data_IF_926440881617
#
_entry.id   IF_926440881617
#
_cell.length_a   1.000
_cell.length_b   1.000
_cell.length_c   1.000
_cell.angle_alpha   90.00
_cell.angle_beta   90.00
_cell.angle_gamma   90.00
#
_symmetry.space_group_name_H-M   'P 1'
#
loop_
_entity.id
_entity.type
_entity.pdbx_description
1 polymer ?
#
# COMPACT_ATOMS: atom_id res chain seq x y z
N UNK A 1 -23.03 4.68 27.58
CA UNK A 1 -21.54 5.10 28.21
C UNK A 1 -20.80 6.17 28.17
N UNK A 2 -20.21 6.64 29.42
CA UNK A 2 -20.45 8.01 29.86
C UNK A 2 -19.20 8.98 29.11
N UNK A 3 -19.67 9.99 28.88
CA UNK A 3 -18.99 10.46 27.79
C UNK A 3 -17.58 11.08 27.66
N UNK A 4 -17.07 10.66 28.74
CA UNK A 4 -15.80 11.06 29.91
C UNK A 4 -15.46 9.86 29.94
N UNK A 5 -15.65 8.55 29.45
CA UNK A 5 -14.47 7.40 29.14
C UNK A 5 -14.39 6.83 27.74
N UNK A 6 -13.30 6.76 27.33
CA UNK A 6 -12.62 5.85 26.19
C UNK A 6 -11.75 4.55 26.11
N UNK A 7 -11.87 3.99 25.04
CA UNK A 7 -10.98 2.49 25.37
C UNK A 7 -10.84 2.18 23.95
N UNK A 8 -9.54 2.22 23.77
CA UNK A 8 -8.65 1.89 22.50
C UNK A 8 -7.88 1.37 22.33
N UNK A 9 -7.55 0.31 21.05
CA UNK A 9 -5.65 -0.46 21.03
C UNK A 9 -6.63 -1.84 21.18
N UNK A 10 -5.48 -2.87 21.30
CA UNK A 10 -6.02 -4.10 21.55
C UNK A 10 -5.13 -4.89 22.77
N UNK A 11 -6.08 -5.69 23.07
CA UNK A 11 -6.15 -6.49 24.32
C UNK A 11 -6.22 -7.73 24.71
N UNK A 12 -6.54 -8.21 23.24
CA UNK A 12 -5.85 -10.13 23.17
C UNK A 12 -4.75 -10.86 23.72
N UNK A 13 -4.82 -11.89 23.58
CA UNK A 13 -3.93 -12.52 24.39
C UNK A 13 -3.16 -13.19 23.09
N UNK A 14 -1.65 -12.94 22.97
CA UNK A 14 -0.94 -13.02 21.74
C UNK A 14 -0.80 -11.50 20.99
N UNK A 15 -1.06 -10.35 21.50
CA UNK A 15 -0.93 -8.58 20.89
C UNK A 15 0.91 -8.66 21.58
N UNK A 16 0.95 -8.36 19.98
CA UNK A 16 2.30 -7.85 20.08
C UNK A 16 2.77 -6.28 19.37
N UNK A 17 3.86 -5.40 20.27
CA UNK A 17 4.27 -3.96 19.31
C UNK A 17 2.46 -3.52 19.14
N UNK A 18 1.86 -3.49 20.15
CA UNK A 18 0.71 -2.60 20.35
C UNK A 18 0.58 -2.52 21.99
N UNK A 19 -0.20 -1.54 21.87
CA UNK A 19 -0.76 -1.01 23.51
C UNK A 19 -2.54 -0.54 23.11
N UNK A 20 -2.98 -1.34 24.51
CA UNK A 20 -4.34 -0.66 25.20
C UNK A 20 -4.34 0.40 25.85
N UNK A 21 -5.12 0.94 25.49
CA UNK A 21 -5.36 2.24 26.70
C UNK A 21 -7.18 2.33 26.85
N UNK A 22 -7.14 2.55 28.10
CA UNK A 22 -8.28 3.42 28.69
C UNK A 22 -8.06 4.77 29.21
N UNK A 23 -8.94 5.95 28.67
CA UNK A 23 -8.83 7.03 29.47
C UNK A 23 -10.60 7.64 29.91
N UNK A 24 -9.81 8.03 31.35
CA UNK A 24 -11.42 8.75 31.65
C UNK A 24 -10.67 10.13 32.42
N UNK A 25 -11.67 11.42 31.49
CA UNK A 25 -12.05 12.83 31.92
C UNK A 25 -12.19 12.93 33.45
N UNK A 26 -11.29 13.30 34.53
CA UNK A 26 -11.70 13.75 36.04
C UNK A 26 -11.94 15.22 35.94
N UNK A 27 -12.73 15.43 36.64
CA UNK A 27 -12.94 17.27 37.35
C UNK A 27 -11.61 17.95 37.73
N UNK A 28 -10.77 16.76 38.85
CA UNK A 28 -9.66 17.33 39.65
C UNK A 28 -8.94 16.48 39.79
N UNK A 29 -7.79 16.52 40.28
CA UNK A 29 -6.71 15.37 41.41
C UNK A 29 -6.01 15.00 40.00
N UNK A 30 -5.50 15.78 39.06
CA UNK A 30 -4.22 15.42 38.08
C UNK A 30 -4.28 14.65 37.32
N UNK A 31 -2.97 14.05 36.73
CA UNK A 31 -3.10 13.08 36.14
C UNK A 31 -2.39 11.67 37.09
N UNK A 32 -3.46 10.70 36.50
CA UNK A 32 -3.38 9.59 37.52
C UNK A 32 -2.70 8.29 35.99
N UNK A 33 -1.54 8.13 36.38
CA UNK A 33 -1.23 6.85 34.95
C UNK A 33 -0.82 5.79 35.83
N UNK A 34 -1.88 4.73 34.98
CA UNK A 34 -1.85 3.18 35.58
C UNK A 34 -0.75 2.52 34.43
N UNK A 35 0.69 2.27 34.18
CA UNK A 35 1.13 1.56 33.21
C UNK A 35 1.57 0.38 33.82
N UNK A 36 1.10 -0.52 32.82
CA UNK A 36 1.49 -2.05 32.77
C UNK A 36 2.43 -2.52 31.67
N UNK A 37 3.17 -2.46 31.83
CA UNK A 37 4.37 -2.50 30.52
C UNK A 37 5.27 -4.27 30.86
N UNK A 38 5.52 -4.80 29.45
CA UNK A 38 6.33 -5.69 29.56
C UNK A 38 7.66 -5.37 29.23
N UNK A 39 7.59 -4.31 29.05
CA UNK A 39 8.94 -3.74 28.81
C UNK A 39 9.62 -2.86 29.32
N UNK A 40 8.61 -2.25 30.78
CA UNK A 40 8.62 -1.32 31.79
C UNK A 40 10.40 -1.31 32.40
N UNK A 41 10.72 -2.34 32.76
CA UNK A 41 12.30 -2.33 33.57
C UNK A 41 13.11 -1.01 32.70
N UNK A 42 13.26 -1.36 31.12
CA UNK A 42 14.04 -0.89 30.12
C UNK A 42 13.65 0.79 29.74
N UNK A 43 11.88 0.96 29.15
CA UNK A 43 11.23 1.95 28.39
C UNK A 43 9.88 2.69 29.68
N UNK A 44 10.16 2.28 30.66
CA UNK A 44 8.65 2.56 31.53
C UNK A 44 8.90 4.09 31.72
N UNK A 45 9.96 4.57 31.99
CA UNK A 45 10.32 6.09 31.76
C UNK A 45 10.07 6.89 30.75
N UNK A 46 10.50 6.53 28.95
CA UNK A 46 10.56 7.45 27.75
C UNK A 46 8.74 6.77 28.01
N UNK A 47 8.27 5.82 28.32
CA UNK A 47 6.69 5.72 27.91
C UNK A 47 5.86 7.00 28.76
N UNK A 48 6.47 6.82 29.86
CA UNK A 48 5.42 7.88 30.54
C UNK A 48 5.40 9.31 30.25
N UNK A 49 7.41 9.21 30.32
CA UNK A 49 7.49 10.65 29.56
C UNK A 49 6.56 11.07 28.58
N UNK A 50 6.78 9.88 27.12
CA UNK A 50 5.40 10.00 26.15
C UNK A 50 4.11 10.25 26.37
N UNK A 51 3.84 9.62 27.29
CA UNK A 51 2.27 9.79 27.73
C UNK A 51 2.08 11.37 28.25
N UNK A 52 2.82 11.93 28.98
CA UNK A 52 3.08 13.16 29.64
C UNK A 52 3.05 14.48 28.84
N UNK A 53 3.60 14.11 27.94
CA UNK A 53 4.27 15.20 26.86
C UNK A 53 2.71 15.26 25.56
N UNK A 54 2.15 13.90 25.52
CA UNK A 54 1.08 14.17 24.46
C UNK A 54 0.19 14.66 25.38
N UNK A 55 -0.10 14.32 26.77
CA UNK A 55 -1.34 15.17 27.39
C UNK A 55 -1.38 16.46 27.67
N UNK A 56 0.07 16.82 27.86
CA UNK A 56 0.27 18.04 27.86
C UNK A 56 0.09 18.90 26.19
N UNK A 57 0.13 18.44 25.32
CA UNK A 57 0.08 19.55 24.28
C UNK A 57 -1.24 19.41 23.79
N UNK A 58 -2.38 18.27 24.22
CA UNK A 58 -3.68 18.55 24.33
C UNK A 58 -4.44 19.46 25.44
N UNK A 59 -3.56 19.45 26.32
CA UNK A 59 -4.14 20.53 27.24
C UNK A 59 -5.20 19.74 28.16
N UNK A 60 -4.76 18.04 28.65
CA UNK A 60 -5.43 17.36 29.30
C UNK A 60 -4.60 17.66 30.87
N UNK A 61 -5.02 17.94 32.18
CA UNK A 61 -4.86 18.13 33.91
C UNK A 61 -5.03 17.02 34.15
N UNK A 62 -6.31 16.80 33.82
CA UNK A 62 -6.67 15.91 34.94
C UNK A 62 -7.69 14.93 34.36
N UNK A 63 -6.77 13.49 34.33
CA UNK A 63 -7.45 12.47 33.80
C UNK A 63 -6.81 11.08 34.36
N UNK A 64 -7.58 10.31 34.52
CA UNK A 64 -7.26 8.59 34.86
C UNK A 64 -6.76 7.88 33.46
N UNK A 65 -5.59 7.35 33.41
CA UNK A 65 -5.01 6.72 32.10
C UNK A 65 -4.32 5.28 32.95
N UNK A 66 -5.64 4.30 32.17
CA UNK A 66 -4.94 3.35 32.17
C UNK A 66 -4.13 2.89 31.00
N UNK A 67 -2.59 2.47 31.24
CA UNK A 67 -2.13 1.59 29.94
C UNK A 67 -1.53 0.41 29.96
N UNK A 68 -2.44 -0.18 29.16
CA UNK A 68 -1.77 -1.99 29.17
C UNK A 68 -0.57 -1.92 27.96
N UNK A 69 0.91 -1.63 27.83
CA UNK A 69 1.89 -1.95 26.83
C UNK A 69 2.48 -3.01 26.22
N UNK A 70 2.20 -3.60 25.59
CA UNK A 70 2.72 -4.89 25.39
C UNK A 70 4.03 -4.78 23.83
N UNK A 71 5.25 -4.09 24.49
CA UNK A 71 6.59 -3.63 23.37
C UNK A 71 5.44 -2.59 22.08
N UNK A 72 4.76 -1.22 22.46
CA UNK A 72 3.93 -1.04 21.49
C UNK A 72 5.78 0.39 20.87
N UNK A 73 5.65 0.26 19.70
CA UNK A 73 7.09 1.23 19.63
C UNK A 73 6.11 3.05 19.96
N UNK A 74 6.97 4.17 20.15
CA UNK A 74 6.93 5.34 20.35
C UNK A 74 5.50 5.81 19.43
N UNK A 75 5.75 5.49 18.16
CA UNK A 75 4.13 5.98 16.86
C UNK A 75 2.99 5.36 17.01
N UNK A 76 3.03 4.15 17.64
CA UNK A 76 1.75 3.67 18.05
C UNK A 76 1.26 3.76 19.42
N UNK A 77 2.40 4.28 20.48
CA UNK A 77 1.92 4.59 21.62
C UNK A 77 0.71 5.90 21.45
N UNK A 78 2.00 6.98 20.54
CA UNK A 78 1.48 8.15 20.02
C UNK A 78 -0.18 7.98 20.12
N UNK A 79 0.00 6.88 18.46
CA UNK A 79 -1.56 7.19 17.87
C UNK A 79 -3.28 6.26 18.79
N UNK A 80 -2.24 5.42 19.61
CA UNK A 80 -3.44 4.74 20.52
C UNK A 80 -4.12 5.94 21.56
N UNK A 81 -2.67 6.93 22.17
CA UNK A 81 -3.07 7.56 23.45
C UNK A 81 -3.93 8.90 22.72
N UNK A 82 -3.74 9.48 21.55
CA UNK A 82 -4.71 10.57 20.31
C UNK A 82 -5.62 10.11 20.38
N UNK A 83 -5.89 8.23 20.20
CA UNK A 83 -7.16 8.44 19.40
C UNK A 83 -7.87 8.34 20.49
N UNK A 84 -7.59 8.24 22.05
CA UNK A 84 -8.16 8.20 22.84
C UNK A 84 -8.60 9.35 23.75
N UNK A 85 -7.89 10.35 23.15
CA UNK A 85 -8.30 11.81 23.93
C UNK A 85 -9.05 12.45 22.72
N UNK A 86 -8.92 12.31 21.45
CA UNK A 86 -9.90 12.42 20.64
C UNK A 86 -11.45 12.40 20.56
N UNK A 87 -11.51 11.11 20.70
CA UNK A 87 -12.76 10.54 21.41
C UNK A 87 -13.54 11.00 22.76
N UNK A 88 -12.95 11.83 23.44
CA UNK A 88 -13.22 12.74 25.05
C UNK A 88 -13.32 13.92 24.15
N UNK A 89 -12.27 14.34 23.32
CA UNK A 89 -12.38 16.02 23.35
C UNK A 89 -12.11 16.60 22.14
N UNK A 90 -13.21 17.24 21.57
CA UNK A 90 -13.09 17.82 20.09
C UNK A 90 -12.08 18.40 20.09
N UNK A 91 -10.94 17.93 19.13
CA UNK A 91 -9.69 18.97 18.92
C UNK A 91 -9.44 18.58 17.67
N UNK A 92 -8.82 19.77 16.61
CA UNK A 92 -8.05 19.10 15.51
C UNK A 92 -6.72 19.46 15.33
N UNK A 93 -6.04 19.53 16.57
CA UNK A 93 -4.73 19.24 16.92
C UNK A 93 -4.10 18.17 16.45
N UNK A 94 -2.83 17.88 15.76
CA UNK A 94 -2.30 16.72 15.82
C UNK A 94 -1.21 16.36 16.87
N UNK A 95 -0.75 15.21 17.68
CA UNK A 95 0.53 15.34 18.15
C UNK A 95 1.57 14.37 16.98
N UNK A 96 2.35 14.80 16.41
CA UNK A 96 3.31 14.39 15.31
C UNK A 96 4.50 14.31 15.92
N UNK A 97 4.55 12.82 15.85
CA UNK A 97 6.28 12.37 16.05
C UNK A 97 7.66 13.25 15.10
N UNK A 98 8.57 13.14 14.79
CA UNK A 98 8.91 13.64 13.87
C UNK A 98 9.62 12.98 12.73
N UNK A 99 9.24 13.60 11.52
CA UNK A 99 8.88 12.93 9.83
C UNK A 99 10.58 12.11 10.12
N UNK A 100 10.31 11.15 9.56
CA UNK A 100 11.49 10.74 8.57
C UNK A 100 11.94 10.99 7.65
N UNK A 101 13.18 11.75 6.70
CA UNK A 101 13.36 12.27 5.26
C UNK A 101 12.75 11.43 4.26
N UNK A 102 13.53 10.17 4.75
CA UNK A 102 12.72 9.01 3.26
C UNK A 102 11.45 8.98 3.18
N UNK A 103 10.53 9.21 3.87
CA UNK A 103 9.47 9.25 3.89
C UNK A 103 8.76 10.52 3.08
N UNK A 104 9.46 11.67 3.19
CA UNK A 104 9.35 12.73 2.02
C UNK A 104 9.17 12.14 0.50
N UNK A 105 9.62 11.62 0.48
CA UNK A 105 10.11 11.53 -1.12
C UNK A 105 8.84 10.80 -2.31
N UNK A 106 8.79 11.47 -3.32
CA UNK A 106 7.47 10.98 -3.87
C UNK A 106 8.60 10.01 -4.71
N UNK A 107 7.09 9.31 -5.74
CA UNK A 107 7.67 8.09 -6.65
C UNK A 107 7.23 8.14 -7.86
N UNK A 108 7.49 8.07 -8.73
CA UNK A 108 7.11 8.30 -10.05
C UNK A 108 6.32 7.31 -11.02
N UNK A 109 5.10 7.40 -11.91
CA UNK A 109 3.93 6.84 -12.10
C UNK A 109 4.43 5.44 -12.80
N UNK A 110 5.41 5.46 -13.11
CA UNK A 110 6.00 3.99 -13.99
C UNK A 110 7.24 3.19 -13.11
N UNK A 111 7.03 3.42 -11.70
CA UNK A 111 7.99 2.60 -11.04
C UNK A 111 7.59 1.18 -11.33
N UNK A 112 8.16 0.07 -10.83
CA UNK A 112 7.51 -1.35 -10.90
C UNK A 112 6.78 -1.52 -9.30
N UNK A 113 5.79 -2.30 -9.99
CA UNK A 113 4.57 -3.24 -8.75
C UNK A 113 4.80 -4.00 -8.68
N UNK A 114 5.67 -4.87 -8.63
CA UNK A 114 5.36 -6.70 -9.23
C UNK A 114 4.66 -7.10 -7.59
N UNK A 115 5.36 -7.12 -6.61
CA UNK A 115 4.93 -6.99 -5.30
C UNK A 115 4.35 -6.45 -3.80
N UNK A 116 3.03 -6.58 -4.18
CA UNK A 116 2.61 -5.29 -2.85
C UNK A 116 2.40 -5.68 -1.69
N UNK A 117 2.44 -5.81 -0.60
CA UNK A 117 2.08 -6.62 0.87
C UNK A 117 1.21 -5.76 1.53
N UNK A 118 0.07 -6.47 1.61
CA UNK A 118 -0.95 -5.74 2.16
C UNK A 118 -0.97 -6.19 4.13
N UNK A 119 -0.78 -5.57 4.38
CA UNK A 119 -0.99 -5.24 6.30
C UNK A 119 -2.00 -4.30 6.82
N UNK A 120 -2.66 -5.21 7.68
CA UNK A 120 -4.02 -4.40 8.69
C UNK A 120 -3.42 -3.09 8.84
N UNK A 121 -4.33 -1.75 8.51
CA UNK A 121 -4.03 -0.61 9.56
C UNK A 121 -4.03 -0.37 10.81
N UNK A 122 -4.63 -1.27 11.80
CA UNK A 122 -4.82 -1.37 13.13
C UNK A 122 -3.58 -2.37 13.93
N UNK A 123 -2.87 -2.59 13.19
CA UNK A 123 -1.86 -3.95 13.41
C UNK A 123 -0.82 -3.51 13.29
N UNK A 124 -0.07 -2.97 14.26
CA UNK A 124 1.12 -2.28 14.03
C UNK A 124 2.07 -3.37 13.94
N UNK A 125 2.28 -4.79 14.59
CA UNK A 125 3.80 -5.39 14.38
C UNK A 125 4.01 -6.11 13.39
N UNK A 126 2.88 -6.36 12.09
CA UNK A 126 2.87 -6.45 10.59
C UNK A 126 3.88 -5.23 9.99
N UNK A 127 3.34 -4.14 10.54
CA UNK A 127 4.29 -3.14 9.87
C UNK A 127 5.72 -2.65 9.96
N UNK A 128 6.07 -3.00 11.27
CA UNK A 128 7.29 -2.88 11.41
C UNK A 128 8.62 -3.51 10.71
N UNK A 129 9.09 -4.46 10.17
CA UNK A 129 9.48 -5.16 9.65
C UNK A 129 9.17 -5.32 8.37
N UNK A 130 8.02 -5.51 7.60
CA UNK A 130 7.31 -5.29 6.34
C UNK A 130 8.83 -4.99 5.56
N UNK A 131 9.20 -4.33 5.33
CA UNK A 131 9.89 -3.43 4.51
C UNK A 131 11.29 -3.97 4.43
N UNK A 132 11.58 -4.92 5.64
CA UNK A 132 13.09 -5.98 5.37
C UNK A 132 13.05 -7.12 3.93
N UNK A 133 11.57 -7.76 3.69
CA UNK A 133 11.49 -8.01 3.09
C UNK A 133 11.26 -7.82 1.68
N UNK A 134 12.10 -6.15 1.51
CA UNK A 134 12.03 -5.78 0.29
C UNK A 134 10.53 -5.69 -0.87
N UNK A 135 9.31 -6.07 -0.37
CA UNK A 135 8.34 -5.45 -1.58
C UNK A 135 8.56 -4.42 -2.39
N UNK A 136 7.96 -4.62 -3.81
CA UNK A 136 7.76 -3.01 -4.46
C UNK A 136 6.88 -2.04 -3.60
N UNK A 137 5.91 -2.45 -2.90
CA UNK A 137 5.14 -1.51 -2.07
C UNK A 137 4.34 -2.76 -0.63
N UNK A 138 4.07 -1.51 0.30
CA UNK A 138 3.77 -1.90 1.03
C UNK A 138 1.99 -1.07 1.56
N UNK A 139 1.15 -2.00 1.68
CA UNK A 139 -0.22 -1.46 1.90
C UNK A 139 -0.43 -0.98 2.81
N UNK A 140 -0.38 -0.21 3.32
CA UNK A 140 -1.30 -0.04 4.95
C UNK A 140 -2.73 0.35 4.61
N UNK A 141 -3.69 -0.89 4.95
CA UNK A 141 -4.64 -1.06 5.17
C UNK A 141 -6.01 -0.74 5.73
N UNK A 142 -6.71 0.90 5.64
CA UNK A 142 -7.73 1.15 6.82
C UNK A 142 -9.19 0.52 6.35
N UNK A 143 -9.29 -0.52 5.33
CA UNK A 143 -10.56 -1.18 4.55
C UNK A 143 -10.96 -2.84 4.61
N UNK A 144 -11.17 -3.69 4.40
CA UNK A 144 -11.53 -5.09 4.41
C UNK A 144 -10.72 -5.82 5.84
N UNK A 145 -9.07 -5.12 6.15
CA UNK A 145 -8.45 -6.07 7.21
C UNK A 145 -9.14 -5.66 8.59
N UNK A 146 -9.60 -3.82 8.56
CA UNK A 146 -9.40 -3.51 9.74
C UNK A 146 -11.57 -3.24 9.84
N UNK A 147 -11.74 -4.10 11.24
CA UNK A 147 -12.90 -3.84 11.90
C UNK A 147 -13.51 -2.92 12.19
N UNK A 148 -14.83 -2.68 12.02
CA UNK A 148 -15.66 -1.27 11.54
C UNK A 148 -15.17 -0.73 13.13
N UNK A 149 -15.60 -0.69 14.28
CA UNK A 149 -15.05 -0.24 15.02
C UNK A 149 -13.84 0.19 15.46
N UNK A 150 -12.70 -0.16 14.45
CA UNK A 150 -11.41 -0.12 14.50
C UNK A 150 -10.24 1.25 13.70
N UNK A 151 -11.46 1.21 12.83
CA UNK A 151 -11.37 2.07 11.46
C UNK A 151 -10.87 3.63 11.95
N UNK A 152 -11.47 4.32 13.05
CA UNK A 152 -11.08 5.38 13.77
C UNK A 152 -10.00 5.81 14.19
N UNK A 153 -9.14 4.62 14.58
CA UNK A 153 -8.25 4.90 15.76
C UNK A 153 -7.03 4.20 14.69
N UNK A 154 -7.20 3.09 13.66
CA UNK A 154 -6.30 2.92 12.37
C UNK A 154 -5.86 4.02 11.92
N UNK A 155 -6.55 5.03 11.44
CA UNK A 155 -6.20 6.09 11.10
C UNK A 155 -4.29 6.93 11.60
N UNK A 156 -4.97 6.34 12.70
CA UNK A 156 -3.67 7.43 13.70
C UNK A 156 -2.68 6.45 13.21
N UNK A 157 -2.70 5.09 13.50
CA UNK A 157 -1.61 4.24 13.26
C UNK A 157 -1.00 4.40 11.73
N UNK A 158 -1.96 4.38 10.62
CA UNK A 158 -1.28 3.73 9.54
C UNK A 158 -0.86 6.25 9.26
N UNK A 159 -1.41 6.92 9.80
CA UNK A 159 -0.76 8.56 10.19
C UNK A 159 1.01 8.28 10.34
N UNK A 160 0.87 7.99 11.85
CA UNK A 160 2.00 8.01 12.50
C UNK A 160 2.91 6.66 11.71
N UNK A 161 2.49 5.36 10.70
CA UNK A 161 3.42 4.72 10.47
C UNK A 161 4.41 5.56 9.13
N UNK A 162 3.62 6.16 8.28
CA UNK A 162 3.77 6.97 6.94
C UNK A 162 4.59 8.22 7.80
N UNK A 163 4.89 8.12 8.52
CA UNK A 163 5.99 9.11 9.36
C UNK A 163 7.36 8.23 9.53
N UNK A 164 6.49 7.48 10.60
CA UNK A 164 7.86 7.31 11.58
C UNK A 164 8.64 5.92 11.01
N UNK A 165 8.13 4.99 10.24
CA UNK A 165 8.21 3.37 9.56
C UNK A 165 9.13 3.36 8.35
N UNK A 166 10.40 3.05 8.59
CA UNK A 166 11.36 2.77 7.53
C UNK A 166 11.02 1.76 6.55
N UNK A 167 10.44 2.00 5.68
CA UNK A 167 9.65 1.42 3.93
C UNK A 167 10.84 0.98 3.41
N UNK A 168 11.91 0.88 3.79
CA UNK A 168 13.00 0.50 2.78
C UNK A 168 12.87 -0.08 1.16
N UNK A 169 12.64 1.72 0.68
CA UNK A 169 12.61 2.02 -0.61
C UNK A 169 11.40 1.64 -1.33
N UNK A 170 10.82 0.52 -0.28
CA UNK A 170 8.96 0.58 -0.67
C UNK A 170 8.18 1.89 -0.62
N UNK A 171 7.37 1.36 -2.03
CA UNK A 171 6.30 2.32 -1.97
C UNK A 171 5.39 2.47 -0.99
N UNK A 172 5.20 3.27 -0.21
CA UNK A 172 3.93 3.89 0.77
C UNK A 172 2.96 3.93 0.16
N UNK A 173 2.00 2.75 0.59
CA UNK A 173 0.48 2.56 -0.14
C UNK A 173 -0.53 2.46 1.07
N UNK A 174 -1.61 3.37 0.77
CA UNK A 174 -2.75 3.40 1.52
C UNK A 174 -3.77 2.83 1.35
N UNK A 175 -4.70 2.01 1.43
CA UNK A 175 -6.17 1.42 0.85
C UNK A 175 -6.87 2.17 1.95
N UNK A 176 -7.72 3.07 1.25
CA UNK A 176 -9.03 4.05 1.93
C UNK A 176 -10.39 2.89 2.10
N UNK A 177 -11.10 3.40 3.01
CA UNK A 177 -12.53 2.78 2.67
C UNK A 177 -13.11 3.44 1.69
N UNK A 178 -14.16 2.60 1.56
CA UNK A 178 -15.28 3.52 0.40
C UNK A 178 -15.70 4.60 0.89
N UNK A 179 -16.37 5.30 -0.71
CA UNK A 179 -16.73 6.59 -0.01
C UNK A 179 -16.88 7.42 0.97
N UNK A 180 -17.81 8.14 1.76
CA UNK A 180 -17.26 8.97 2.42
C UNK A 180 -16.33 8.95 3.19
N UNK A 181 -16.15 7.49 3.88
CA UNK A 181 -15.17 6.99 4.91
C UNK A 181 -13.90 7.14 4.32
N UNK A 182 -13.68 7.18 3.19
CA UNK A 182 -12.48 7.27 1.89
C UNK A 182 -12.05 8.35 2.27
N UNK A 183 -12.77 9.67 2.30
CA UNK A 183 -12.32 10.91 1.71
C UNK A 183 -11.87 11.56 3.66
N UNK A 184 -12.82 10.78 4.54
CA UNK A 184 -12.32 11.50 5.76
C UNK A 184 -10.55 10.52 5.99
N UNK A 185 -10.80 9.32 5.44
CA UNK A 185 -9.23 9.39 5.48
C UNK A 185 -8.02 9.76 4.66
N UNK A 186 -8.27 10.44 3.89
CA UNK A 186 -7.25 11.29 3.09
C UNK A 186 -7.05 12.19 3.93
N UNK A 187 -7.61 12.81 4.51
CA UNK A 187 -7.00 14.03 5.68
C UNK A 187 -5.59 13.35 6.60
N UNK A 188 -6.46 12.14 6.98
CA UNK A 188 -4.71 11.58 7.90
C UNK A 188 -3.71 10.87 6.99
N UNK A 189 -3.88 10.81 5.67
CA UNK A 189 -2.55 10.60 4.58
C UNK A 189 -2.02 11.38 3.56
N UNK A 190 -2.78 12.36 3.58
CA UNK A 190 -2.28 13.24 2.23
C UNK A 190 -1.64 13.96 2.39
N UNK A 191 -1.07 14.72 4.25
CA UNK A 191 -0.05 15.43 4.55
C UNK A 191 0.68 14.16 5.24
N UNK A 192 0.99 13.81 4.97
CA UNK A 192 1.83 13.10 5.37
C UNK A 192 2.62 11.96 4.35
N UNK A 193 2.32 12.36 3.21
CA UNK A 193 3.44 11.53 1.99
C UNK A 193 3.18 10.24 1.55
N UNK A 194 1.61 9.58 1.43
CA UNK A 194 1.64 8.72 1.15
C UNK A 194 1.67 8.89 -0.61
N UNK A 195 2.76 7.68 -1.31
CA UNK A 195 2.92 7.74 -2.50
C UNK A 195 1.91 7.54 -3.24
N UNK A 196 0.50 6.10 -2.97
CA UNK A 196 -0.28 5.83 -3.75
C UNK A 196 -1.31 5.53 -2.81
N UNK A 197 -2.51 5.94 -3.65
CA UNK A 197 -3.69 5.71 -2.83
C UNK A 197 -5.04 4.27 -3.42
N UNK A 198 -5.43 3.18 -2.82
CA UNK A 198 -5.73 2.60 -3.31
C UNK A 198 -6.87 2.67 -3.23
N UNK A 199 -8.11 2.34 -4.27
CA UNK A 199 -9.51 3.13 -4.16
C UNK A 199 -10.51 1.59 -4.03
N UNK A 200 -10.79 1.23 -3.32
CA UNK A 200 -11.45 -0.04 -2.70
C UNK A 200 -13.15 0.81 -4.11
N UNK A 201 -13.40 -0.99 -4.13
CA UNK A 201 -14.97 -0.87 -5.07
C UNK A 201 -15.64 0.05 -5.57
N UNK A 202 -14.46 0.58 -7.12
CA UNK A 202 -14.52 1.21 -7.73
C UNK A 202 -15.51 0.73 -9.05
N UNK A 203 -16.33 1.49 -9.27
CA UNK A 203 -18.09 0.85 -9.97
C UNK A 203 -18.03 2.40 -11.40
N UNK A 204 -17.12 3.14 -11.11
CA UNK A 204 -17.50 4.66 -12.24
C UNK A 204 -16.38 5.26 -11.88
N UNK A 205 -15.89 6.31 -13.17
CA UNK A 205 -15.20 7.02 -13.10
C UNK A 205 -15.24 8.03 -12.19
N UNK A 206 -16.74 8.24 -11.81
CA UNK A 206 -16.95 9.86 -10.53
C UNK A 206 -16.37 9.16 -9.64
N UNK A 207 -16.30 7.78 -9.31
CA UNK A 207 -15.95 7.31 -7.58
C UNK A 207 -14.29 7.97 -7.78
N UNK A 208 -13.36 7.72 -8.85
CA UNK A 208 -12.26 8.29 -8.69
C UNK A 208 -12.01 9.61 -9.13
N UNK A 209 -12.87 10.19 -9.40
CA UNK A 209 -12.74 11.86 -9.73
C UNK A 209 -13.30 12.57 -8.33
N UNK A 210 -14.19 12.19 -7.48
CA UNK A 210 -14.09 12.43 -6.26
C UNK A 210 -13.17 12.53 -5.18
N UNK A 211 -12.46 11.44 -5.41
CA UNK A 211 -11.09 11.16 -4.63
C UNK A 211 -9.87 12.12 -4.73
N UNK A 212 -9.83 12.13 -6.18
CA UNK A 212 -8.77 12.66 -6.79
C UNK A 212 -8.90 14.68 -6.30
N UNK A 213 -10.42 14.72 -6.65
CA UNK A 213 -10.83 16.36 -6.27
C UNK A 213 -10.16 16.56 -4.86
N UNK A 214 -11.04 15.68 -3.87
CA UNK A 214 -10.04 15.60 -2.36
C UNK A 214 -8.68 15.82 -1.98
N UNK A 215 -7.98 14.47 -2.86
CA UNK A 215 -6.47 14.63 -2.93
C UNK A 215 -6.48 16.58 -3.24
N UNK A 216 -6.31 16.69 -4.66
CA UNK A 216 -5.75 18.22 -4.79
C UNK A 216 -6.06 19.28 -3.83
N UNK A 217 -7.60 19.09 -3.29
CA UNK A 217 -8.13 20.33 -2.20
C UNK A 217 -6.84 19.80 -0.57
N UNK A 218 -6.79 18.65 -0.36
CA UNK A 218 -5.85 19.01 0.77
C UNK A 218 -4.40 18.64 -0.05
N UNK A 219 -3.88 18.40 -1.04
CA UNK A 219 -2.20 19.00 -1.12
C UNK A 219 -2.38 20.77 -1.26
N UNK A 220 -3.61 21.81 -1.70
CA UNK A 220 -3.13 22.46 -1.62
C UNK A 220 -3.67 23.52 -0.43
N UNK A 221 -4.00 22.77 0.59
CA UNK A 221 -4.33 23.36 1.84
C UNK A 221 -2.90 23.01 2.63
N UNK A 222 -2.31 22.05 2.53
CA UNK A 222 -1.38 21.13 3.40
C UNK A 222 -0.32 21.96 2.71
N UNK A 223 0.05 22.53 1.65
CA UNK A 223 0.99 22.40 0.25
C UNK A 223 2.18 21.52 0.29
N UNK A 224 1.38 20.80 -0.30
CA UNK A 224 1.83 19.11 -0.54
C UNK A 224 2.01 19.11 -2.35
N UNK A 225 3.24 19.64 -2.56
CA UNK A 225 3.71 19.51 -4.23
C UNK A 225 3.36 18.14 -4.61
N UNK A 226 4.53 17.15 -4.09
CA UNK A 226 4.27 15.45 -4.43
C UNK A 226 3.07 14.87 -4.81
N UNK A 227 3.58 14.14 -5.96
CA UNK A 227 2.43 13.61 -6.64
C UNK A 227 1.85 12.31 -5.96
N UNK A 228 0.68 12.08 -6.09
CA UNK A 228 -0.38 11.34 -5.39
C UNK A 228 -0.68 10.26 -6.26
N UNK A 229 -0.18 9.04 -6.56
CA UNK A 229 -0.75 8.01 -7.07
C UNK A 229 -2.12 7.66 -6.65
N UNK A 230 -2.90 6.83 -7.81
CA UNK A 230 -4.38 5.85 -7.60
C UNK A 230 -4.26 4.93 -8.30
N UNK A 231 -4.53 4.16 -7.39
CA UNK A 231 -5.20 2.65 -7.83
C UNK A 231 -6.13 2.46 -7.84
N UNK A 232 -7.51 2.17 -8.48
CA UNK A 232 -8.55 1.95 -8.55
C UNK A 232 -8.58 0.28 -8.37
N UNK A 233 -9.40 -0.31 -7.52
CA UNK A 233 -9.92 -2.10 -7.17
C UNK A 233 -11.06 -1.78 -8.03
N UNK A 234 -10.83 -3.11 -8.66
CA UNK A 234 -12.15 -3.44 -9.66
C UNK A 234 -12.51 -4.97 -9.21
N UNK A 235 -13.72 -5.07 -8.52
CA UNK A 235 -14.06 -5.93 -7.91
C UNK A 235 -15.59 -5.93 -7.73
N UNK A 236 -16.41 -6.00 -8.85
CA UNK A 236 -18.04 -6.20 -8.89
C UNK A 236 -18.14 -6.26 -10.54
N UNK A 237 -18.81 -7.20 -10.64
CA UNK A 237 -19.10 -7.11 -12.35
C UNK A 237 -19.25 -5.74 -12.67
N UNK A 238 -19.88 -4.38 -12.41
CA UNK A 238 -20.15 -3.52 -12.94
C UNK A 238 -19.01 -2.59 -13.14
N UNK A 239 -18.05 -2.77 -11.88
CA UNK A 239 -16.44 -2.10 -12.05
C UNK A 239 -15.52 -2.90 -13.37
N UNK A 240 -15.71 -4.07 -13.71
CA UNK A 240 -15.41 -4.70 -14.40
C UNK A 240 -15.89 -4.03 -15.89
N UNK A 241 -17.33 -4.23 -15.89
CA UNK A 241 -17.56 -3.49 -17.48
C UNK A 241 -16.98 -2.04 -17.77
N UNK A 242 -16.98 -1.46 -16.83
CA UNK A 242 -16.58 0.19 -16.14
C UNK A 242 -15.07 0.42 -16.27
N UNK A 243 -14.04 -0.73 -16.56
CA UNK A 243 -12.65 -0.62 -16.46
C UNK A 243 -12.08 0.35 -16.73
N UNK A 244 -12.69 0.48 -18.08
CA UNK A 244 -11.77 1.55 -19.08
C UNK A 244 -11.92 2.82 -19.11
N UNK A 245 -13.29 3.17 -18.91
CA UNK A 245 -13.76 4.69 -18.15
C UNK A 245 -13.11 5.15 -16.91
N UNK A 246 -13.32 4.15 -15.62
CA UNK A 246 -12.24 3.81 -14.49
C UNK A 246 -10.73 4.60 -14.87
N UNK A 247 -9.98 3.54 -15.10
CA UNK A 247 -8.99 3.64 -15.82
C UNK A 247 -8.25 4.91 -16.47
N UNK A 248 -9.22 5.29 -17.06
CA UNK A 248 -8.99 7.04 -17.75
C UNK A 248 -9.42 8.31 -17.31
N UNK A 249 -10.28 8.19 -15.62
CA UNK A 249 -10.80 9.07 -14.95
C UNK A 249 -9.53 10.08 -14.53
N UNK A 250 -8.55 10.02 -14.53
CA UNK A 250 -7.84 11.06 -13.82
C UNK A 250 -5.79 10.36 -14.29
N UNK A 251 -4.93 11.43 -14.56
CA UNK A 251 -3.74 11.17 -14.97
C UNK A 251 -3.17 10.77 -13.68
N UNK A 252 -3.54 10.65 -12.32
CA UNK A 252 -2.94 10.75 -11.66
C UNK A 252 -3.28 8.97 -11.19
N UNK A 253 -4.24 8.26 -12.04
CA UNK A 253 -3.64 7.00 -12.05
C UNK A 253 -2.53 6.38 -12.58
N UNK A 254 -1.67 5.74 -12.04
CA UNK A 254 -0.25 5.03 -12.71
C UNK A 254 -0.64 3.18 -12.59
N UNK A 255 -2.19 3.06 -12.17
CA UNK A 255 -1.89 1.27 -12.07
C UNK A 255 -3.35 0.89 -11.60
N UNK A 256 -4.19 -0.37 -12.06
CA UNK A 256 -5.66 -0.24 -11.58
C UNK A 256 -5.32 -1.86 -11.02
N UNK A 257 -5.85 -2.44 -10.11
CA UNK A 257 -6.26 -3.86 -9.39
C UNK A 257 -7.56 -4.48 -9.44
N UNK A 258 -7.24 -5.67 -9.79
CA UNK A 258 -8.31 -6.40 -9.76
C UNK A 258 -8.53 -7.23 -8.27
N UNK A 259 -9.42 -7.39 -7.28
CA UNK A 259 -9.68 -7.93 -6.24
C UNK A 259 -10.75 -9.15 -6.23
N UNK A 260 -10.35 -10.22 -6.70
CA UNK A 260 -11.09 -11.43 -6.91
C UNK A 260 -12.22 -12.38 -5.65
N UNK A 261 -12.02 -12.43 -4.35
CA UNK A 261 -12.61 -12.50 -3.35
C UNK A 261 -13.93 -11.86 -3.76
N UNK A 262 -13.90 -10.64 -3.96
CA UNK A 262 -15.02 -9.77 -3.52
C UNK A 262 -15.61 -9.53 -5.14
N UNK A 263 -15.23 -9.63 -5.93
CA UNK A 263 -15.98 -10.05 -7.86
C UNK A 263 -16.40 -11.19 -7.63
N UNK A 264 -15.90 -12.52 -7.47
CA UNK A 264 -16.55 -13.85 -6.94
C UNK A 264 -17.46 -13.63 -6.30
N UNK A 265 -17.44 -12.74 -5.16
CA UNK A 265 -18.96 -12.87 -3.97
C UNK A 265 -20.01 -12.13 -5.06
N UNK A 266 -19.65 -11.06 -5.69
CA UNK A 266 -20.81 -9.82 -6.71
C UNK A 266 -21.49 -10.64 -7.83
N UNK A 267 -20.61 -12.31 -8.08
CA UNK A 267 -21.09 -12.88 -9.64
C UNK A 267 -21.68 -13.83 -9.01
N UNK A 268 -22.09 -14.21 -7.37
CA UNK A 268 -22.59 -15.22 -7.07
C UNK A 268 -22.27 -16.58 -7.48
N UNK A 269 -20.47 -17.01 -7.57
CA UNK A 269 -19.91 -17.78 -8.02
C UNK A 269 -18.69 -18.01 -7.27
N UNK A 270 -17.70 -19.61 -6.92
CA UNK A 270 -17.10 -19.83 -6.01
C UNK A 270 -15.75 -19.69 -6.57
N UNK A 271 -14.45 -19.07 -5.96
CA UNK A 271 -13.24 -19.16 -6.54
C UNK A 271 -12.69 -20.76 -7.14
N UNK A 272 -12.08 -20.51 -8.14
CA UNK A 272 -11.71 -22.35 -8.57
C UNK A 272 -9.89 -21.78 -8.91
N UNK A 273 -9.33 -23.03 -8.83
CA UNK A 273 -7.75 -23.27 -9.18
C UNK A 273 -7.60 -23.21 -10.30
N UNK A 274 -8.47 -23.56 -11.56
CA UNK A 274 -8.78 -22.92 -13.15
C UNK A 274 -8.82 -21.59 -13.31
N UNK A 275 -9.48 -20.75 -12.24
CA UNK A 275 -9.97 -19.61 -12.48
C UNK A 275 -10.44 -19.08 -13.45
N UNK A 276 -11.36 -19.97 -14.08
CA UNK A 276 -11.99 -19.49 -15.88
C UNK A 276 -13.27 -18.74 -15.21
N UNK A 277 -14.17 -18.82 -13.80
CA UNK A 277 -14.67 -17.58 -13.44
C UNK A 277 -14.33 -16.40 -13.60
N UNK A 278 -13.22 -15.88 -13.54
CA UNK A 278 -12.58 -15.04 -13.67
C UNK A 278 -11.58 -14.47 -14.31
N UNK A 279 -11.50 -15.40 -15.48
CA UNK A 279 -10.60 -14.79 -17.11
C UNK A 279 -10.92 -13.62 -17.75
N UNK A 280 -12.54 -14.06 -17.86
CA UNK A 280 -13.08 -12.58 -18.54
C UNK A 280 -12.43 -11.28 -17.71
N UNK A 281 -12.57 -11.12 -16.69
CA UNK A 281 -12.93 -9.78 -15.94
C UNK A 281 -11.34 -9.71 -15.86
N UNK A 282 -10.49 -10.69 -15.42
CA UNK A 282 -8.87 -10.51 -15.30
C UNK A 282 -8.40 -9.72 -16.77
N UNK A 283 -8.83 -10.33 -18.35
CA UNK A 283 -8.20 -10.01 -19.17
C UNK A 283 -9.01 -8.64 -20.12
N UNK A 284 -10.24 -8.17 -19.22
CA UNK A 284 -10.79 -7.02 -19.34
C UNK A 284 -10.09 -5.71 -18.89
N UNK A 285 -9.36 -6.02 -17.35
CA UNK A 285 -9.05 -5.26 -16.96
C UNK A 285 -7.47 -4.85 -17.57
N UNK A 286 -6.50 -5.89 -17.84
CA UNK A 286 -5.32 -5.86 -18.33
C UNK A 286 -5.73 -4.66 -20.10
N UNK A 287 -6.54 -5.37 -20.79
CA UNK A 287 -6.95 -4.54 -21.65
C UNK A 287 -7.76 -2.90 -21.61
N UNK A 288 -8.28 -3.29 -20.62
CA UNK A 288 -8.80 -1.41 -20.15
C UNK A 288 -7.40 -0.71 -19.61
N UNK A 289 -6.40 -1.62 -18.57
CA UNK A 289 -5.01 -0.78 -18.10
C UNK A 289 -4.14 -0.52 -19.22
N UNK A 290 -4.11 -1.58 -20.36
CA UNK A 290 -3.15 -0.89 -21.32
C UNK A 290 -3.84 0.25 -22.43
N UNK A 291 -5.05 0.14 -22.43
CA UNK A 291 -5.31 1.34 -23.16
C UNK A 291 -5.46 2.86 -22.35
N UNK A 292 -5.33 2.57 -21.01
CA UNK A 292 -4.85 4.05 -20.56
C UNK A 292 -3.98 4.21 -19.92
N UNK A 293 -3.00 3.52 -20.54
CA UNK A 293 -1.34 3.47 -20.58
C UNK A 293 -0.77 3.38 -19.17
N UNK A 294 -1.50 2.58 -18.15
CA UNK A 294 -1.38 2.38 -16.79
C UNK A 294 -1.09 0.71 -16.63
N UNK A 295 -0.57 0.37 -15.42
CA UNK A 295 0.05 -0.74 -14.80
C UNK A 295 -1.22 -1.70 -14.92
N UNK A 296 -1.60 -2.68 -15.13
CA UNK A 296 -2.46 -3.92 -14.80
C UNK A 296 -2.00 -4.99 -13.70
N UNK A 297 -2.96 -5.04 -12.33
CA UNK A 297 -2.01 -5.43 -11.07
C UNK A 297 -3.28 -6.54 -10.73
N UNK A 298 -2.88 -7.95 -10.51
CA UNK A 298 -3.64 -8.74 -10.00
C UNK A 298 -3.69 -9.04 -8.47
N UNK A 299 -4.84 -9.92 -8.55
CA UNK A 299 -5.43 -9.92 -6.78
C UNK A 299 -4.80 -10.86 -6.45
N UNK A 300 -4.86 -11.01 -5.20
CA UNK A 300 -3.28 -11.66 -3.60
C UNK A 300 -3.99 -13.21 -4.04
N UNK A 301 -3.24 -13.86 -3.78
CA UNK A 301 -3.79 -15.75 -3.51
C UNK A 301 -3.73 -15.58 -1.63
N UNK A 302 -4.39 -16.02 -1.38
CA UNK A 302 -5.36 -17.04 0.11
C UNK A 302 -4.08 -17.69 0.38
N UNK A 303 -3.97 -18.91 -0.22
CA UNK A 303 -2.84 -19.88 0.56
C UNK A 303 -1.89 -19.17 0.50
N UNK A 304 -1.59 -18.95 1.66
CA UNK A 304 -0.03 -18.81 2.41
C UNK A 304 0.86 -19.92 2.26
N UNK A 305 0.48 -21.06 2.75
CA UNK A 305 1.17 -22.04 2.48
C UNK A 305 1.41 -23.09 1.04
N UNK A 306 1.21 -23.10 0.04
CA UNK A 306 1.07 -22.85 -0.83
C UNK A 306 2.07 -22.46 -2.05
N UNK A 307 3.36 -22.31 -2.11
CA UNK A 307 4.04 -21.71 -2.85
C UNK A 307 3.86 -22.03 -3.86
N UNK A 308 3.70 -23.58 -4.62
CA UNK A 308 3.96 -24.14 -5.80
C UNK A 308 2.88 -23.82 -6.62
N UNK A 309 1.87 -23.24 -5.67
CA UNK A 309 0.12 -23.14 -6.52
C UNK A 309 0.77 -21.43 -6.82
N UNK A 310 1.26 -20.95 -5.99
CA UNK A 310 1.33 -19.14 -5.88
C UNK A 310 2.27 -19.11 -7.42
N UNK A 311 3.79 -19.90 -7.91
CA UNK A 311 4.34 -19.52 -8.67
C UNK A 311 3.13 -19.49 -9.89
N UNK A 312 2.50 -21.14 -9.99
CA UNK A 312 2.01 -21.28 -11.10
C UNK A 312 0.84 -20.17 -11.62
N UNK A 313 0.64 -19.98 -10.51
CA UNK A 313 -1.12 -18.32 -10.66
C UNK A 313 0.17 -17.15 -11.15
N UNK A 314 1.07 -16.56 -10.78
CA UNK A 314 1.70 -15.81 -11.06
C UNK A 314 2.39 -15.84 -12.36
N UNK A 315 2.48 -16.86 -13.21
CA UNK A 315 2.89 -17.31 -14.43
C UNK A 315 1.65 -16.83 -15.46
N UNK A 316 0.74 -17.70 -14.96
CA UNK A 316 -0.71 -17.21 -15.58
C UNK A 316 -0.59 -15.86 -15.71
N UNK A 317 -1.06 -15.10 -14.33
CA UNK A 317 -1.24 -13.49 -14.52
C UNK A 317 0.16 -13.29 -15.40
N UNK A 318 1.38 -13.18 -15.33
CA UNK A 318 2.09 -12.60 -16.21
C UNK A 318 1.71 -12.88 -17.67
N UNK A 319 1.52 -14.42 -18.04
CA UNK A 319 0.94 -14.63 -19.32
C UNK A 319 -0.10 -13.54 -19.58
N UNK A 320 -0.99 -13.40 -18.96
CA UNK A 320 -2.23 -12.64 -19.38
C UNK A 320 -1.66 -10.97 -19.52
N UNK A 321 -0.52 -10.69 -18.84
CA UNK A 321 -0.18 -9.46 -19.12
C UNK A 321 -0.25 -8.51 -18.15
N UNK A 322 -0.64 -9.14 -16.80
CA UNK A 322 -0.09 -8.40 -15.48
C UNK A 322 1.07 -7.68 -14.87
N UNK A 323 1.47 -6.86 -14.36
CA UNK A 323 2.61 -6.64 -14.08
C UNK A 323 3.32 -6.71 -12.71
N UNK A 324 1.95 -6.96 -12.11
CA UNK A 324 2.60 -7.29 -10.53
C UNK A 324 1.21 -7.87 -9.96
N UNK A 325 1.06 -8.56 -8.63
CA UNK A 325 0.06 -8.64 -7.92
C UNK A 325 -0.04 -8.78 -6.11
N UNK A 326 -0.89 -8.32 -5.53
CA UNK A 326 -0.94 -8.63 -4.40
C UNK A 326 -0.42 -9.69 -3.64
N UNK A 327 0.17 -9.34 -2.18
CA UNK A 327 0.87 -10.76 -1.37
C UNK A 327 0.32 -10.36 -0.11
N UNK A 328 -0.12 -11.69 0.47
CA UNK A 328 -0.82 -11.26 2.23
C UNK A 328 0.01 -11.90 3.17
N UNK A 329 1.12 -12.63 3.10
CA UNK A 329 2.66 -12.82 3.56
C UNK A 329 3.59 -12.60 2.83
N UNK A 330 4.26 -11.98 4.01
CA UNK A 330 6.20 -12.12 3.40
C UNK A 330 6.97 -12.89 2.61
N UNK A 331 6.53 -14.32 2.80
CA UNK A 331 6.92 -15.56 2.26
C UNK A 331 6.44 -15.43 0.68
N UNK A 332 5.54 -14.80 0.23
CA UNK A 332 5.04 -14.83 -0.79
C UNK A 332 5.90 -13.80 -1.82
N UNK A 333 6.69 -12.74 -1.42
CA UNK A 333 7.34 -11.69 -1.86
C UNK A 333 8.27 -12.69 -3.10
N UNK A 334 9.19 -13.12 -2.72
CA UNK A 334 10.20 -13.65 -3.10
C UNK A 334 9.85 -14.91 -4.38
N UNK A 335 8.85 -15.53 -4.19
CA UNK A 335 8.08 -16.32 -5.28
C UNK A 335 7.58 -15.55 -6.35
N UNK A 336 6.98 -14.44 -6.11
CA UNK A 336 6.40 -13.46 -7.01
C UNK A 336 7.34 -13.01 -7.67
N UNK A 337 8.39 -12.38 -6.85
CA UNK A 337 10.02 -11.72 -8.36
C UNK A 337 10.40 -12.61 -8.81
N UNK A 338 10.37 -14.17 -8.35
CA UNK A 338 11.28 -15.19 -9.23
C UNK A 338 10.26 -15.09 -10.01
N UNK A 339 9.23 -15.56 -10.68
CA UNK A 339 7.90 -15.84 -11.25
C UNK A 339 7.83 -14.71 -12.32
N UNK A 340 7.70 -13.60 -11.94
CA UNK A 340 7.67 -12.28 -12.57
C UNK A 340 8.85 -11.88 -13.46
N UNK A 341 9.84 -12.56 -13.03
CA UNK A 341 11.49 -12.11 -13.94
C UNK A 341 11.23 -12.83 -15.07
N UNK A 342 12.19 -12.01 -16.33
CA UNK A 342 12.35 -12.71 -17.48
C UNK A 342 13.69 -14.05 -17.05
N UNK A 343 13.51 -14.88 -18.01
CA UNK A 343 14.29 -16.21 -18.13
C UNK A 343 15.52 -15.70 -18.95
N UNK A 344 16.45 -16.39 -18.16
CA UNK A 344 18.22 -16.02 -19.14
C UNK A 344 17.72 -16.15 -20.09
N UNK A 345 17.11 -17.08 -20.96
CA UNK A 345 16.97 -16.82 -22.61
C UNK A 345 16.04 -15.28 -23.11
N UNK A 346 15.42 -14.48 -22.26
CA UNK A 346 14.20 -13.92 -22.78
C UNK A 346 15.63 -12.67 -22.74
N UNK A 347 16.02 -12.53 -21.39
CA UNK A 347 17.00 -11.49 -21.19
C UNK A 347 18.41 -11.11 -22.70
N UNK A 348 19.16 -12.58 -22.90
CA UNK A 348 19.49 -12.64 -23.99
C UNK A 348 19.13 -12.39 -25.18
N UNK A 349 17.92 -12.64 -25.25
CA UNK A 349 17.26 -12.12 -26.90
C UNK A 349 16.99 -10.91 -26.50
N UNK A 350 16.68 -9.86 -25.55
CA UNK A 350 16.23 -8.57 -25.60
C UNK A 350 17.45 -7.55 -26.15
N UNK A 351 18.79 -7.99 -24.91
CA UNK A 351 20.03 -7.97 -25.28
C UNK A 351 20.25 -7.54 -26.67
N UNK A 352 20.43 -8.50 -27.40
CA UNK A 352 20.62 -8.72 -28.57
C UNK A 352 19.78 -7.98 -29.76
N UNK A 353 18.26 -7.78 -29.18
CA UNK A 353 17.48 -6.59 -30.09
C UNK A 353 17.66 -5.19 -29.69
N UNK A 354 18.10 -5.00 -28.44
CA UNK A 354 18.81 -3.49 -27.49
C UNK A 354 19.69 -3.47 -28.59
N UNK A 355 21.09 -4.04 -28.46
CA UNK A 355 22.25 -3.74 -29.19
C UNK A 355 21.67 -3.11 -31.06
N UNK A 356 21.27 -4.31 -31.52
CA UNK A 356 20.59 -4.27 -32.78
C UNK A 356 19.96 -3.51 -32.95
N UNK A 357 19.21 -2.66 -32.27
CA UNK A 357 18.80 -1.33 -32.45
C UNK A 357 19.41 -0.01 -32.22
N UNK A 358 20.46 -0.18 -31.13
CA UNK A 358 21.42 0.89 -30.83
C UNK A 358 22.30 1.62 -32.26
N UNK A 359 22.97 0.28 -33.03
CA UNK A 359 23.48 0.43 -33.95
C UNK A 359 23.11 0.61 -34.99
N UNK A 360 21.93 -0.02 -35.43
CA UNK A 360 21.44 0.78 -36.49
C UNK A 360 20.57 2.45 -36.50
N UNK A 361 20.29 2.56 -35.24
CA UNK A 361 20.14 4.31 -34.76
C UNK A 361 21.18 4.64 -34.96
N UNK A 362 22.51 4.36 -34.63
CA UNK A 362 23.46 5.43 -35.20
C UNK A 362 23.87 5.35 -36.85
N UNK A 363 23.58 4.39 -37.28
CA UNK A 363 23.59 4.23 -38.82
C UNK A 363 22.54 5.09 -39.85
N UNK A 364 21.57 5.44 -38.86
CA UNK A 364 20.23 6.07 -39.20
C UNK A 364 19.32 5.17 -40.15
N UNK A 365 19.10 4.01 -39.77
CA UNK A 365 18.33 2.84 -40.17
C UNK A 365 17.13 3.09 -39.36
N UNK A 366 15.72 2.72 -40.02
CA UNK A 366 14.30 2.51 -39.27
C UNK A 366 14.12 1.40 -38.93
N UNK A 367 14.47 0.14 -39.79
CA UNK A 367 13.86 -1.40 -39.55
C UNK A 367 15.58 -1.75 -39.76
N UNK A 368 15.54 -2.77 -38.33
CA UNK A 368 16.97 -4.05 -38.35
C UNK A 368 16.61 -5.25 -38.68
N UNK A 369 17.21 -5.64 -39.22
CA UNK A 369 16.82 -7.57 -39.61
C UNK A 369 18.05 -8.33 -38.63
N UNK A 370 17.92 -8.74 -37.05
CA UNK A 370 18.36 -10.00 -36.57
C UNK A 370 17.85 -11.58 -37.12
N UNK A 371 19.07 -11.75 -37.79
CA UNK A 371 18.72 -13.26 -38.05
C UNK A 371 17.31 -12.71 -39.24
N UNK A 372 16.85 -13.97 -39.38
CA UNK A 372 15.49 -13.95 -40.05
C UNK A 372 14.28 -12.79 -40.10
N UNK A 373 14.37 -12.45 -38.51
CA UNK A 373 13.38 -11.42 -38.32
C UNK A 373 13.47 -9.79 -38.07
N UNK A 374 12.37 -9.03 -38.44
CA UNK A 374 12.48 -7.93 -38.23
C UNK A 374 12.77 -7.34 -37.16
N UNK A 375 13.57 -6.23 -36.57
CA UNK A 375 12.96 -5.74 -35.58
C UNK A 375 12.18 -4.27 -35.61
N UNK A 376 11.38 -4.26 -35.24
CA UNK A 376 10.48 -2.57 -35.37
C UNK A 376 10.27 -2.45 -34.00
N UNK A 377 9.83 -1.03 -34.10
CA UNK A 377 9.38 0.23 -32.31
C UNK A 377 8.89 -0.90 -31.35
N UNK A 378 7.70 -2.07 -31.59
CA UNK A 378 6.93 -2.48 -30.63
C UNK A 378 8.12 -3.63 -30.17
N UNK A 379 9.17 -4.58 -31.31
CA UNK A 379 10.08 -5.45 -30.60
C UNK A 379 10.88 -4.96 -30.06
N UNK A 380 11.33 -3.49 -30.05
CA UNK A 380 12.40 -2.93 -29.45
C UNK A 380 11.65 -2.82 -27.78
N UNK A 381 10.68 -1.98 -27.98
CA UNK A 381 9.93 -1.79 -26.77
C UNK A 381 9.98 -3.01 -25.66
N UNK A 382 9.66 -3.85 -26.60
CA UNK A 382 9.63 -5.18 -25.26
C UNK A 382 10.57 -5.47 -24.76
N UNK A 383 11.57 -5.36 -25.73
CA UNK A 383 13.11 -6.36 -25.21
C UNK A 383 13.77 -4.72 -24.12
N UNK A 384 13.40 -3.47 -24.25
CA UNK A 384 13.52 -2.35 -23.24
C UNK A 384 12.97 -3.12 -21.79
N UNK A 385 11.39 -2.78 -22.09
CA UNK A 385 10.73 -3.18 -20.85
C UNK A 385 11.63 -5.06 -20.26
N UNK A 386 11.97 -6.06 -21.08
CA UNK A 386 12.35 -7.18 -20.59
C UNK A 386 13.78 -6.85 -19.58
N UNK A 387 14.71 -5.88 -20.00
CA UNK A 387 15.76 -5.79 -19.42
C UNK A 387 15.72 -5.09 -18.08
N UNK A 388 14.53 -3.89 -18.29
CA UNK A 388 14.35 -3.35 -17.11
C UNK A 388 13.78 -4.01 -16.28
N UNK A 389 13.11 -5.18 -16.18
CA UNK A 389 12.46 -6.03 -15.28
C UNK A 389 13.38 -6.85 -14.23
N UNK A 390 14.18 -7.22 -15.51
CA UNK A 390 15.45 -8.01 -14.98
C UNK A 390 16.37 -6.93 -14.18
N UNK A 391 16.68 -5.90 -14.22
CA UNK A 391 17.31 -5.15 -13.59
C UNK A 391 16.30 -4.65 -12.59
N UNK A 392 15.13 -4.76 -12.34
CA UNK A 392 14.43 -4.50 -10.96
C UNK A 392 14.77 -5.70 -10.20
N UNK A 393 14.36 -6.54 -10.75
CA UNK A 393 14.26 -8.01 -10.00
C UNK A 393 15.99 -8.54 -9.45
N UNK A 394 16.81 -7.98 -10.38
CA UNK A 394 18.13 -8.45 -9.64
C UNK A 394 18.52 -9.12 -10.65
N UNK A 395 17.85 -9.82 -11.62
CA UNK A 395 18.52 -10.64 -12.49
C UNK A 395 19.82 -10.11 -13.76
N UNK A 396 20.16 -8.92 -13.65
CA UNK A 396 20.52 -8.45 -14.29
C UNK A 396 21.31 -6.96 -13.48
N UNK A 397 22.33 -6.68 -13.53
CA UNK A 397 23.41 -5.55 -13.58
C UNK A 397 22.77 -4.75 -14.20
N UNK A 398 22.92 -3.19 -13.86
CA UNK A 398 22.23 -1.90 -14.53
C UNK A 398 23.73 -1.54 -15.58
N UNK A 399 24.74 -1.85 -15.29
CA UNK A 399 26.00 -1.64 -16.03
C UNK A 399 26.18 -2.65 -17.55
N UNK A 400 24.94 -3.86 -17.22
CA UNK A 400 25.33 -5.25 -18.41
C UNK A 400 25.96 -4.71 -19.72
N UNK A 401 26.01 -3.53 -20.31
CA UNK A 401 25.90 -3.00 -21.33
C UNK A 401 27.64 -2.20 -21.52
N UNK A 402 28.16 -2.39 -20.15
CA UNK A 402 29.91 -1.97 -19.96
C UNK A 402 30.40 -3.35 -20.37
N UNK A 403 29.77 -4.27 -19.86
CA UNK A 403 30.39 -5.61 -19.74
C UNK A 403 30.26 -6.39 -21.23
#
# INVERSE_FOLDING_TARGET
MSENKASVGNREIGTKSDCYVEMELLSSGGIQLELKSKVASLFGKSITKLVNDILAFYKVDNAHIYLEDKGAVDFVLAARIEAAIRQLKKTDKEYLLPQLKENKLPTKKDIFRISRLYLPGNTPKLMLNAGIHKPNGLILDLEDAVSPNKKYEARFIVRNALRNLNFYGAERMVRINQGDMGLEDLRFIVPHYANLILIPKCESKEDIIRVDDEIQKLKKQFSIENDIWLMPIIESAKGVLNAYDIASASKNISSMAIGLEDYTADLGVQRTDEATESFFARNMLVTAARAASIQAIDSVFSDVSNMEALALNVQKSKGLGFDGMGCIHPRQIRVIHENFAPTVKEIDKAKRIYLAFLEAKEKGLGVVSLGTKMIDAPVVKRAETTIRIAEETGILEKNWRSE
#
